data_IF_385549248117
#
_entry.id   IF_385549248117
#
_cell.length_a   1.000
_cell.length_b   1.000
_cell.length_c   1.000
_cell.angle_alpha   90.00
_cell.angle_beta   90.00
_cell.angle_gamma   90.00
#
_symmetry.space_group_name_H-M   'P 1'
#
loop_
_entity.id
_entity.type
_entity.pdbx_description
1 polymer ?
#
# COMPACT_ATOMS: atom_id res chain seq x y z
N UNK A 1 2.34 -9.55 0.45
CA UNK A 1 2.27 -9.51 -1.16
C UNK A 1 0.88 -9.35 -1.95
N UNK A 2 0.47 -8.52 -1.81
CA UNK A 2 -0.49 -8.18 -3.35
C UNK A 2 0.19 -8.65 -4.39
N UNK A 3 -0.87 -10.15 -4.49
CA UNK A 3 -0.81 -10.47 -6.06
C UNK A 3 -1.69 -9.42 -7.36
N UNK A 4 -0.77 -8.64 -7.51
CA UNK A 4 -0.99 -7.95 -8.62
C UNK A 4 -1.78 -8.84 -9.80
N UNK A 5 -2.46 -8.87 -10.30
CA UNK A 5 -3.06 -9.60 -11.44
C UNK A 5 -2.39 -9.48 -12.51
N UNK A 6 -1.51 -8.94 -12.45
CA UNK A 6 -0.65 -8.61 -13.79
C UNK A 6 -0.30 -9.84 -15.10
N UNK A 7 -0.97 -11.07 -15.13
CA UNK A 7 -0.69 -12.22 -15.91
C UNK A 7 -1.86 -13.32 -15.98
N UNK A 8 -3.22 -12.36 -16.24
CA UNK A 8 -3.96 -12.85 -16.45
C UNK A 8 -3.98 -13.21 -17.99
N UNK A 9 -4.03 -14.24 -18.21
CA UNK A 9 -4.22 -15.27 -19.79
C UNK A 9 -4.76 -14.22 -21.27
N UNK A 10 -5.94 -13.04 -20.84
CA UNK A 10 -6.37 -12.48 -21.84
C UNK A 10 -5.80 -11.49 -22.52
N UNK A 11 -4.91 -11.76 -22.10
CA UNK A 11 -3.64 -10.64 -22.97
C UNK A 11 -3.26 -10.50 -24.30
N UNK A 12 -3.94 -11.68 -24.54
CA UNK A 12 -2.92 -11.76 -26.60
C UNK A 12 -3.77 -11.20 -26.77
N UNK A 13 -4.67 -10.15 -27.06
CA UNK A 13 -6.15 -9.21 -27.91
C UNK A 13 -6.16 -8.19 -26.97
N UNK A 14 -5.95 -7.68 -25.74
CA UNK A 14 -6.07 -6.31 -25.44
C UNK A 14 -5.45 -5.56 -25.20
N UNK A 15 -5.75 -4.57 -25.25
CA UNK A 15 -4.72 -2.88 -25.09
C UNK A 15 -4.17 -3.18 -23.78
N UNK A 16 -3.08 -2.73 -23.43
CA UNK A 16 -2.38 -2.68 -22.13
C UNK A 16 -2.82 -1.27 -21.59
N UNK A 17 -4.10 -1.88 -20.24
CA UNK A 17 -4.52 -0.54 -19.93
C UNK A 17 -3.61 0.02 -18.36
N UNK A 18 -3.09 0.79 -18.11
CA UNK A 18 -2.26 1.27 -16.95
C UNK A 18 -2.73 1.35 -15.91
N UNK A 19 -3.65 2.10 -15.69
CA UNK A 19 -5.03 2.34 -14.82
C UNK A 19 -5.82 1.07 -14.06
N UNK A 20 -5.38 -0.17 -14.99
CA UNK A 20 -6.34 -1.07 -14.78
C UNK A 20 -6.38 -1.32 -13.03
N UNK A 21 -7.57 -1.65 -12.61
CA UNK A 21 -7.71 -2.01 -11.10
C UNK A 21 -7.09 -0.82 -10.05
N UNK A 22 -7.20 0.54 -10.47
CA UNK A 22 -6.81 1.87 -10.00
C UNK A 22 -7.75 2.71 -10.00
N UNK A 23 -8.27 3.02 -11.36
CA UNK A 23 -9.43 4.07 -11.26
C UNK A 23 -11.11 3.79 -10.82
N UNK A 24 -10.63 5.06 -10.48
CA UNK A 24 -12.50 4.59 -9.69
C UNK A 24 -13.24 5.97 -10.58
N UNK A 25 -14.98 5.88 -10.33
CA UNK A 25 -15.66 7.10 -10.97
C UNK A 25 -15.49 8.00 -9.22
N UNK A 26 -15.32 9.30 -9.29
CA UNK A 26 -15.67 9.90 -8.31
C UNK A 26 -17.23 10.17 -8.13
N UNK A 27 -17.67 9.99 -8.90
CA UNK A 27 -19.37 10.17 -8.95
C UNK A 27 -19.94 9.21 -8.10
N UNK A 28 -19.87 7.74 -7.68
CA UNK A 28 -20.17 6.75 -7.74
C UNK A 28 -19.55 5.57 -6.74
N UNK A 29 -18.42 5.94 -7.06
CA UNK A 29 -17.01 4.69 -6.40
C UNK A 29 -17.03 3.63 -6.80
N UNK A 30 -17.37 3.67 -8.52
CA UNK A 30 -17.52 2.63 -8.70
C UNK A 30 -16.26 1.99 -9.19
N UNK A 31 -15.15 1.09 -9.89
CA UNK A 31 -14.26 1.12 -10.43
C UNK A 31 -14.82 1.56 -12.23
N UNK A 32 -13.55 2.07 -12.57
CA UNK A 32 -13.95 2.12 -14.19
C UNK A 32 -12.88 1.01 -14.65
N UNK A 33 -13.76 0.60 -15.77
CA UNK A 33 -12.59 -0.72 -16.64
C UNK A 33 -12.12 -0.13 -18.13
N UNK A 34 -10.89 -0.69 -18.37
CA UNK A 34 -10.60 -0.52 -19.60
C UNK A 34 -11.99 -1.35 -20.87
N UNK A 35 -12.35 -0.03 -21.96
CA UNK A 35 -12.72 -0.64 -23.32
C UNK A 35 -12.64 0.18 -24.10
N UNK A 36 -12.38 -0.76 -25.56
CA UNK A 36 -12.22 -0.59 -26.82
C UNK A 36 -12.92 -1.00 -27.36
N UNK A 37 -12.69 -0.41 -29.08
CA UNK A 37 -13.46 -0.46 -30.15
C UNK A 37 -12.79 -0.28 -31.43
N UNK A 38 -12.89 -1.12 -32.53
CA UNK A 38 -12.08 -0.72 -33.39
C UNK A 38 -13.24 0.14 -34.57
N UNK A 39 -12.59 1.32 -35.10
CA UNK A 39 -13.89 1.83 -36.01
C UNK A 39 -13.98 0.96 -37.42
N UNK A 40 -14.94 1.57 -38.16
CA UNK A 40 -15.02 1.08 -39.84
C UNK A 40 -13.65 1.06 -40.47
N UNK A 41 -12.88 2.31 -40.52
CA UNK A 41 -11.49 2.50 -40.97
C UNK A 41 -10.63 2.10 -40.67
N UNK A 42 -10.54 0.82 -39.52
CA UNK A 42 -9.44 0.09 -39.23
C UNK A 42 -8.72 1.32 -37.46
N UNK A 43 -9.22 2.26 -37.16
CA UNK A 43 -8.55 3.07 -35.82
C UNK A 43 -9.28 2.29 -34.71
N UNK A 44 -8.25 1.24 -33.69
CA UNK A 44 -8.50 1.23 -32.62
C UNK A 44 -8.16 2.36 -31.75
N UNK A 45 -9.86 2.48 -30.81
CA UNK A 45 -10.20 3.50 -29.40
C UNK A 45 -9.75 2.78 -28.23
N UNK A 46 -9.69 3.27 -27.70
CA UNK A 46 -9.61 2.89 -25.71
C UNK A 46 -9.93 3.95 -24.92
N UNK A 47 -10.92 3.21 -24.53
CA UNK A 47 -11.68 4.63 -23.58
C UNK A 47 -11.87 3.95 -21.85
N UNK A 48 -11.65 4.23 -20.92
CA UNK A 48 -11.88 4.21 -19.28
C UNK A 48 -13.71 4.59 -19.33
N UNK A 49 -14.40 3.25 -18.15
CA UNK A 49 -16.08 3.67 -18.69
C UNK A 49 -16.41 2.81 -17.12
N UNK A 50 -17.29 3.72 -16.50
CA UNK A 50 -17.69 3.56 -15.27
C UNK A 50 -18.59 2.24 -15.38
N UNK A 51 -17.96 0.94 -14.67
CA UNK A 51 -18.72 -0.11 -14.48
C UNK A 51 -20.48 -0.03 -14.22
N UNK A 52 -20.51 0.69 -13.72
CA UNK A 52 -22.06 0.93 -12.73
C UNK A 52 -22.99 1.70 -14.24
N UNK A 53 -22.06 2.60 -14.96
CA UNK A 53 -23.38 2.95 -16.38
C UNK A 53 -22.85 2.20 -17.29
N UNK A 54 -21.74 1.62 -17.63
CA UNK A 54 -21.85 0.72 -18.38
C UNK A 54 -22.97 -0.94 -18.32
N UNK A 55 -23.09 -1.62 -17.06
CA UNK A 55 -23.69 -2.64 -16.68
C UNK A 55 -25.25 -2.20 -16.35
N UNK A 56 -25.63 -0.89 -15.74
CA UNK A 56 -27.16 -0.82 -14.78
C UNK A 56 -27.11 0.79 -15.50
N UNK A 57 -26.45 1.59 -16.27
CA UNK A 57 -26.57 3.05 -16.72
C UNK A 57 -27.62 4.01 -15.58
N UNK A 58 -27.10 2.63 -14.06
CA UNK A 58 -27.09 3.78 -12.70
C UNK A 58 -26.29 5.14 -12.38
N UNK A 59 -25.09 5.32 -13.15
CA UNK A 59 -24.32 6.41 -12.90
C UNK A 59 -24.02 6.83 -14.63
N UNK A 60 -24.19 8.36 -14.07
CA UNK A 60 -23.78 9.25 -15.61
C UNK A 60 -22.57 9.98 -15.57
N UNK A 61 -21.49 9.15 -15.18
CA UNK A 61 -20.05 9.71 -15.07
C UNK A 61 -19.76 9.08 -16.48
N UNK A 62 -19.31 9.90 -17.54
CA UNK A 62 -18.46 9.96 -18.99
C UNK A 62 -17.20 9.24 -19.06
N UNK A 63 -17.31 8.64 -19.87
CA UNK A 63 -16.12 7.88 -21.13
C UNK A 63 -15.21 8.45 -21.21
N UNK A 64 -13.67 7.98 -20.57
CA UNK A 64 -12.85 8.99 -21.07
C UNK A 64 -11.95 8.58 -21.90
N UNK A 65 -11.17 9.36 -22.82
CA UNK A 65 -9.86 8.08 -23.73
C UNK A 65 -8.67 7.79 -22.76
N UNK A 66 -8.81 6.65 -23.13
CA UNK A 66 -7.49 6.09 -22.11
C UNK A 66 -5.94 6.66 -22.34
N UNK A 67 -5.57 7.39 -23.28
CA UNK A 67 -4.26 8.20 -22.91
C UNK A 67 -4.52 9.28 -22.68
N UNK A 68 -5.46 9.84 -22.74
CA UNK A 68 -5.64 11.71 -21.72
C UNK A 68 -5.47 11.57 -20.54
N UNK A 69 -6.05 10.38 -19.67
CA UNK A 69 -6.25 9.99 -18.58
C UNK A 69 -4.66 9.51 -17.71
N UNK A 70 -4.20 8.92 -18.42
CA UNK A 70 -3.12 7.81 -18.22
C UNK A 70 -2.25 8.70 -18.53
N UNK A 71 -1.96 9.70 -19.57
CA UNK A 71 -1.04 10.52 -19.30
C UNK A 71 -1.16 11.83 -18.53
N UNK A 72 -2.45 12.12 -17.89
CA UNK A 72 -2.51 13.32 -17.01
C UNK A 72 -2.06 12.18 -15.46
N UNK A 73 -2.17 11.42 -15.36
CA UNK A 73 -2.16 10.63 -13.79
C UNK A 73 -0.56 10.92 -13.96
N UNK A 74 -0.29 10.15 -14.74
CA UNK A 74 1.88 9.55 -14.88
C UNK A 74 2.48 10.95 -15.37
N UNK A 75 1.77 12.19 -15.51
CA UNK A 75 2.38 13.36 -15.87
C UNK A 75 2.56 14.27 -14.18
N UNK A 76 1.39 13.88 -13.25
CA UNK A 76 1.30 14.23 -12.07
C UNK A 76 2.53 13.43 -11.03
N UNK A 77 2.14 12.62 -11.08
CA UNK A 77 3.10 11.70 -10.47
C UNK A 77 4.62 11.83 -10.95
N UNK A 78 5.17 12.38 -12.53
CA UNK A 78 6.19 12.89 -12.04
C UNK A 78 6.37 14.46 -11.97
N UNK A 79 5.73 15.26 -11.56
CA UNK A 79 5.66 16.55 -11.00
C UNK A 79 6.15 16.34 -9.32
N UNK A 80 5.37 15.31 -8.73
CA UNK A 80 5.57 14.56 -7.44
C UNK A 80 6.82 14.69 -7.36
N UNK A 81 7.70 13.26 -8.00
CA UNK A 81 8.88 12.79 -7.73
C UNK A 81 9.72 13.90 -8.10
N UNK A 82 9.79 14.94 -8.89
CA UNK A 82 10.31 16.20 -9.04
C UNK A 82 10.72 17.29 -7.61
N UNK A 83 9.74 16.41 -6.73
CA UNK A 83 9.88 17.54 -5.76
C UNK A 83 10.42 17.10 -4.88
N UNK A 84 11.58 17.68 -4.50
CA UNK A 84 12.09 17.50 -3.39
C UNK A 84 11.94 17.78 -2.09
N UNK A 85 11.24 18.49 -1.53
CA UNK A 85 10.23 18.78 -0.54
C UNK A 85 9.34 17.59 0.24
N UNK A 86 8.84 17.05 -1.45
CA UNK A 86 7.72 15.53 -1.11
C UNK A 86 8.70 14.62 -0.62
N UNK A 87 9.99 14.50 -1.29
CA UNK A 87 10.82 13.43 -1.31
C UNK A 87 11.59 13.11 0.47
N UNK A 88 12.13 14.62 1.06
CA UNK A 88 12.29 15.03 1.85
C UNK A 88 11.21 13.96 3.32
N UNK A 89 10.11 14.53 3.21
CA UNK A 89 8.77 14.09 3.90
C UNK A 89 8.25 12.68 3.49
N UNK A 90 8.50 12.39 2.41
CA UNK A 90 8.22 10.53 2.38
C UNK A 90 9.31 9.79 3.13
N UNK A 91 10.43 10.37 3.01
CA UNK A 91 11.14 9.68 3.53
C UNK A 91 11.50 9.70 5.27
N UNK A 92 11.25 11.14 5.81
CA UNK A 92 10.37 11.16 7.26
C UNK A 92 9.61 10.30 7.73
N UNK A 93 8.31 9.95 6.59
CA UNK A 93 6.94 9.14 7.03
C UNK A 93 7.30 8.00 6.93
N UNK A 94 8.09 7.51 5.70
CA UNK A 94 8.44 6.34 5.47
C UNK A 94 9.47 5.71 7.27
N UNK A 95 10.26 6.38 7.45
CA UNK A 95 10.82 6.41 8.61
C UNK A 95 10.33 6.11 10.00
N UNK A 96 9.03 7.63 10.20
CA UNK A 96 7.93 7.11 11.41
C UNK A 96 7.09 5.98 11.24
N UNK A 97 6.90 5.58 10.11
CA UNK A 97 6.30 4.27 9.90
C UNK A 97 7.12 3.00 10.13
N UNK A 98 8.43 3.09 10.06
CA UNK A 98 9.05 1.55 10.11
C UNK A 98 9.43 1.80 11.77
N UNK A 99 9.43 2.83 12.54
CA UNK A 99 9.43 3.21 13.69
C UNK A 99 8.02 2.33 14.47
N UNK A 100 7.01 2.51 13.92
CA UNK A 100 5.62 2.66 14.53
C UNK A 100 5.53 1.03 14.41
N UNK A 101 5.75 0.42 13.42
CA UNK A 101 5.59 -0.52 12.75
C UNK A 101 6.50 -1.78 13.37
N UNK A 102 7.48 -1.51 13.85
CA UNK A 102 8.73 -1.99 14.92
C UNK A 102 7.59 -1.81 16.37
N UNK A 103 7.48 -1.01 16.67
CA UNK A 103 6.63 -0.64 18.06
C UNK A 103 4.92 -1.71 17.54
N UNK A 104 4.66 -1.89 16.97
CA UNK A 104 3.22 -2.60 16.67
C UNK A 104 3.16 -3.39 16.15
N UNK A 105 4.44 -4.46 15.61
CA UNK A 105 4.68 -5.69 15.48
C UNK A 105 5.18 -7.06 16.79
N UNK A 106 4.26 -8.05 16.59
CA UNK A 106 4.55 -9.12 17.07
C UNK A 106 5.62 -9.39 18.22
N UNK A 107 6.28 -8.42 17.65
CA UNK A 107 8.10 -8.91 17.96
C UNK A 107 8.30 -8.45 19.30
N UNK A 108 7.42 -6.77 19.88
CA UNK A 108 7.19 -6.40 21.43
C UNK A 108 6.48 -7.48 21.93
N UNK A 109 5.30 -7.77 21.54
CA UNK A 109 4.61 -8.87 22.53
C UNK A 109 5.24 -9.65 22.72
N UNK A 110 5.93 -10.53 21.64
CA UNK A 110 7.01 -11.66 22.16
C UNK A 110 7.63 -11.51 22.62
N UNK A 111 8.45 -10.40 22.70
CA UNK A 111 9.71 -9.92 23.77
C UNK A 111 9.24 -9.97 25.64
N UNK A 112 7.69 -9.32 25.32
CA UNK A 112 7.53 -9.40 26.63
C UNK A 112 7.00 -10.69 27.48
N UNK A 113 6.70 -11.44 26.37
CA UNK A 113 6.53 -12.74 27.19
C UNK A 113 7.37 -13.64 26.69
N UNK A 114 8.67 -13.49 26.13
CA UNK A 114 10.23 -14.20 26.41
C UNK A 114 10.69 -13.54 27.88
N UNK A 115 10.82 -12.73 28.03
CA UNK A 115 10.67 -11.79 29.37
C UNK A 115 10.34 -12.73 30.52
N UNK A 116 9.04 -12.94 30.57
CA UNK A 116 7.46 -13.33 31.39
C UNK A 116 8.42 -14.75 31.46
N UNK A 117 8.34 -15.52 30.45
CA UNK A 117 8.49 -17.23 29.96
C UNK A 117 10.08 -17.54 30.71
N UNK A 118 11.04 -16.56 30.79
CA UNK A 118 12.70 -16.56 31.62
C UNK A 118 12.31 -16.06 32.97
N UNK A 119 11.66 -15.77 32.97
CA UNK A 119 11.62 -15.08 34.59
C UNK A 119 10.57 -16.37 35.30
N UNK A 120 9.42 -17.21 34.60
CA UNK A 120 8.90 -18.55 35.12
C UNK A 120 9.57 -19.36 35.37
N UNK A 121 10.89 -19.54 34.00
CA UNK A 121 11.76 -20.48 34.18
C UNK A 121 12.74 -20.26 35.21
N UNK A 122 13.31 -19.00 35.69
CA UNK A 122 13.95 -18.89 36.80
C UNK A 122 13.62 -19.35 37.95
N UNK A 123 12.11 -18.98 38.31
CA UNK A 123 11.54 -19.04 39.53
C UNK A 123 11.48 -20.73 39.65
N UNK A 124 11.05 -21.18 38.57
CA UNK A 124 10.96 -22.72 38.81
C UNK A 124 12.56 -23.94 38.86
N UNK A 125 13.60 -23.08 38.40
CA UNK A 125 15.14 -23.61 38.82
C UNK A 125 15.34 -23.01 40.42
N UNK A 126 14.90 -21.78 40.84
CA UNK A 126 15.04 -21.42 42.39
C UNK A 126 14.36 -22.61 43.46
N UNK A 127 13.25 -22.83 42.75
CA UNK A 127 12.34 -23.69 43.67
C UNK A 127 13.06 -25.63 43.99
N UNK A 128 13.21 -25.89 42.52
CA UNK A 128 14.56 -26.97 42.31
C UNK A 128 15.40 -27.17 43.29
N UNK A 129 16.27 -25.83 43.20
CA UNK A 129 17.65 -25.45 43.73
C UNK A 129 17.08 -25.34 45.75
N UNK A 130 15.88 -25.35 46.04
CA UNK A 130 15.53 -25.25 47.31
C UNK A 130 15.23 -26.40 47.63
N UNK A 131 14.97 -27.81 46.80
CA UNK A 131 14.90 -28.80 46.97
C UNK A 131 13.36 -29.52 46.56
N UNK A 132 12.67 -28.24 46.40
CA UNK A 132 11.11 -28.79 46.00
C UNK A 132 10.83 -29.45 44.25
N UNK A 133 11.06 -30.83 44.24
CA UNK A 133 11.45 -31.65 43.35
C UNK A 133 10.10 -32.44 43.15
N UNK A 134 8.75 -32.05 42.79
CA UNK A 134 7.72 -32.93 42.32
C UNK A 134 7.84 -33.33 40.91
N UNK A 135 6.69 -34.33 40.47
CA UNK A 135 6.59 -34.82 39.28
C UNK A 135 5.78 -33.06 38.04
N UNK A 136 5.03 -32.37 39.07
CA UNK A 136 4.30 -31.47 38.50
C UNK A 136 5.36 -30.16 38.66
N UNK A 137 6.41 -30.06 39.17
CA UNK A 137 7.63 -29.00 38.46
C UNK A 137 8.34 -29.08 37.30
N UNK A 138 8.46 -30.56 37.18
CA UNK A 138 9.45 -30.79 35.89
C UNK A 138 8.00 -30.79 34.61
N UNK A 139 6.82 -31.44 34.82
CA UNK A 139 6.08 -31.13 33.74
C UNK A 139 5.72 -29.65 33.15
N UNK A 140 5.76 -28.86 34.11
CA UNK A 140 5.66 -27.12 34.24
C UNK A 140 7.01 -26.54 33.12
N UNK A 141 8.36 -27.35 33.62
CA UNK A 141 9.16 -26.76 33.20
C UNK A 141 9.26 -27.21 32.01
N UNK A 142 9.44 -28.26 31.58
CA UNK A 142 9.08 -28.74 30.36
C UNK A 142 7.77 -27.79 29.06
N UNK A 143 6.58 -27.68 29.81
CA UNK A 143 5.75 -26.31 29.28
C UNK A 143 6.82 -25.51 29.15
N UNK A 144 7.20 -24.40 30.17
CA UNK A 144 7.61 -23.43 29.84
C UNK A 144 9.40 -23.20 28.24
N UNK A 145 9.82 -24.58 28.76
CA UNK A 145 10.70 -24.94 27.50
C UNK A 145 10.18 -25.34 26.04
N UNK A 146 9.10 -25.88 26.15
CA UNK A 146 8.32 -25.43 24.87
C UNK A 146 8.00 -24.10 24.39
N UNK A 147 6.93 -23.47 25.29
CA UNK A 147 6.55 -22.37 25.28
C UNK A 147 7.64 -21.17 24.89
N UNK A 148 9.07 -21.41 25.44
CA UNK A 148 10.43 -20.75 25.10
C UNK A 148 10.77 -20.98 23.77
N UNK A 149 11.00 -22.20 23.05
CA UNK A 149 11.23 -22.76 21.56
C UNK A 149 10.32 -22.12 20.69
N UNK A 150 8.80 -21.85 21.36
CA UNK A 150 7.84 -21.31 20.25
C UNK A 150 7.73 -19.91 19.96
N UNK A 151 8.34 -19.07 21.23
CA UNK A 151 8.29 -17.31 21.16
C UNK A 151 9.83 -17.53 20.43
N UNK A 152 10.91 -18.24 20.42
CA UNK A 152 12.34 -17.64 19.53
C UNK A 152 11.86 -18.07 18.31
N UNK A 153 11.08 -18.89 18.03
CA UNK A 153 10.48 -18.97 16.19
C UNK A 153 9.82 -18.05 16.00
N UNK A 154 8.96 -17.57 16.83
CA UNK A 154 8.44 -16.27 16.17
C UNK A 154 8.58 -15.11 16.52
N UNK A 155 9.88 -14.70 17.20
CA UNK A 155 10.48 -14.17 16.84
C UNK A 155 11.49 -13.66 15.53
N UNK A 156 12.00 -15.04 15.55
CA UNK A 156 13.00 -15.02 14.34
C UNK A 156 11.95 -14.74 12.73
N UNK A 157 10.72 -15.09 12.74
CA UNK A 157 9.89 -15.10 11.77
C UNK A 157 9.58 -13.75 11.40
N UNK A 158 9.24 -12.89 12.79
CA UNK A 158 9.31 -11.30 12.44
C UNK A 158 10.29 -10.60 11.88
N UNK A 159 11.54 -11.07 12.64
CA UNK A 159 12.39 -10.50 12.34
C UNK A 159 13.15 -10.21 10.94
N UNK A 160 13.05 -11.32 10.40
CA UNK A 160 12.62 -11.78 8.70
C UNK A 160 11.85 -11.29 7.94
N UNK A 161 11.11 -10.82 8.70
CA UNK A 161 9.67 -10.36 7.48
C UNK A 161 9.70 -8.75 6.95
N UNK A 162 10.71 -8.40 7.71
CA UNK A 162 10.43 -6.62 7.02
C UNK A 162 12.07 -5.98 7.08
N UNK A 163 12.67 -5.72 5.74
CA UNK A 163 14.07 -5.08 5.66
C UNK A 163 13.99 -3.50 6.38
N UNK A 164 14.74 -3.20 7.52
CA UNK A 164 15.13 -2.05 7.71
C UNK A 164 16.13 -1.06 6.55
N UNK A 165 15.36 -0.23 6.29
CA UNK A 165 15.90 1.14 5.39
C UNK A 165 16.04 2.04 6.04
N UNK A 166 17.77 2.59 5.61
CA UNK A 166 17.81 3.86 6.19
C UNK A 166 17.79 4.89 5.27
N UNK A 167 17.29 6.27 6.13
CA UNK A 167 16.91 7.58 5.49
C UNK A 167 17.44 7.55 3.82
N UNK A 168 18.42 7.76 4.13
CA UNK A 168 19.62 7.97 2.55
C UNK A 168 19.38 6.94 1.53
N UNK A 169 19.24 5.71 2.14
CA UNK A 169 18.84 4.72 0.86
C UNK A 169 17.28 4.79 0.58
N UNK A 170 16.16 5.58 0.96
CA UNK A 170 14.83 5.73 0.43
C UNK A 170 14.60 6.90 0.09
N UNK A 171 15.27 7.99 -0.16
CA UNK A 171 16.34 8.89 -0.93
C UNK A 171 16.59 8.60 -2.28
N UNK A 172 17.49 7.83 -1.87
CA UNK A 172 18.59 7.08 -3.19
C UNK A 172 17.40 6.64 -4.09
N UNK A 173 16.50 5.50 -3.65
CA UNK A 173 15.58 4.69 -4.47
C UNK A 173 14.52 6.32 -5.02
N UNK A 174 14.32 6.84 -4.42
CA UNK A 174 13.15 7.77 -5.22
C UNK A 174 13.76 8.74 -6.19
N UNK A 175 14.96 9.15 -6.08
CA UNK A 175 15.61 9.43 -6.69
C UNK A 175 15.73 8.67 -8.51
N UNK A 176 15.94 8.08 -8.01
CA UNK A 176 15.61 7.06 -9.30
C UNK A 176 14.75 6.98 -10.11
N UNK A 177 14.11 7.75 -9.70
CA UNK A 177 12.24 7.53 -10.64
C UNK A 177 12.59 8.87 -11.49
N UNK A 178 13.43 10.04 -11.20
CA UNK A 178 13.62 11.05 -11.79
C UNK A 178 13.83 11.18 -13.32
N UNK A 179 14.86 10.17 -13.38
CA UNK A 179 15.91 10.16 -14.40
C UNK A 179 14.96 9.31 -15.80
N UNK A 180 13.39 8.83 -15.53
CA UNK A 180 12.87 8.12 -16.57
C UNK A 180 12.24 9.19 -17.66
N UNK A 181 12.02 8.26 -18.76
CA UNK A 181 11.07 8.83 -19.80
C UNK A 181 9.63 8.90 -19.64
N UNK A 182 8.40 9.57 -20.08
CA UNK A 182 7.50 9.19 -19.30
C UNK A 182 6.47 8.73 -20.64
N UNK A 183 7.17 8.81 -21.70
CA UNK A 183 6.92 7.82 -22.94
C UNK A 183 7.00 6.41 -22.84
N UNK A 184 7.94 6.24 -21.98
CA UNK A 184 8.49 4.34 -21.82
C UNK A 184 7.56 3.90 -21.25
N UNK A 185 6.62 2.70 -21.18
CA UNK A 185 5.67 1.99 -20.68
C UNK A 185 6.34 1.55 -19.75
N UNK A 186 7.41 1.19 -19.61
CA UNK A 186 7.88 0.10 -18.33
C UNK A 186 8.35 1.31 -17.34
N UNK A 187 8.63 2.40 -17.32
CA UNK A 187 8.50 3.62 -16.34
C UNK A 187 7.59 4.33 -15.99
N UNK A 188 6.51 4.43 -16.52
CA UNK A 188 4.96 4.58 -16.76
C UNK A 188 4.11 3.37 -15.94
N UNK A 189 4.31 2.13 -15.97
CA UNK A 189 4.20 1.22 -14.91
C UNK A 189 4.63 0.87 -13.68
N UNK A 190 6.56 1.37 -13.78
CA UNK A 190 6.85 1.69 -12.72
C UNK A 190 6.71 2.63 -11.23
N UNK A 191 6.37 3.64 -12.00
CA UNK A 191 5.62 4.98 -11.15
C UNK A 191 4.31 4.93 -10.82
N UNK A 192 3.28 4.09 -11.07
CA UNK A 192 1.94 3.76 -11.27
C UNK A 192 2.00 2.81 -9.68
N UNK A 193 2.69 1.43 -10.42
CA UNK A 193 2.83 0.64 -8.94
C UNK A 193 3.19 1.32 -8.17
N UNK A 194 4.70 1.98 -7.50
CA UNK A 194 5.31 2.36 -6.78
C UNK A 194 4.22 3.28 -6.03
N UNK A 195 4.32 4.41 -6.49
CA UNK A 195 3.17 5.54 -6.30
C UNK A 195 1.75 5.68 -5.79
N UNK A 196 1.03 4.72 -7.17
CA UNK A 196 -0.45 5.35 -6.93
C UNK A 196 -1.11 3.77 -6.05
N UNK A 197 -2.10 3.98 -4.90
CA UNK A 197 -2.84 3.07 -4.72
C UNK A 197 -4.42 3.50 -5.55
N UNK A 198 -4.61 4.39 -5.78
CA UNK A 198 -6.44 4.75 -6.42
C UNK A 198 -6.35 6.13 -7.26
N UNK A 199 -7.09 6.63 -8.09
CA UNK A 199 -7.39 7.26 -8.62
C UNK A 199 -8.94 7.67 -8.59
N UNK A 200 -9.33 8.78 -8.01
CA UNK A 200 -10.74 8.73 -8.20
C UNK A 200 -10.90 10.30 -9.78
N UNK A 201 -11.80 10.14 -10.34
CA UNK A 201 -12.04 10.57 -12.01
C UNK A 201 -13.55 11.40 -11.57
N UNK A 202 -13.85 12.24 -11.77
CA UNK A 202 -15.18 13.37 -11.66
C UNK A 202 -15.03 14.32 -12.74
N UNK A 203 -16.28 14.57 -12.96
CA UNK A 203 -16.38 15.28 -14.64
C UNK A 203 -16.57 16.79 -14.21
N UNK A 204 -16.41 17.20 -13.28
CA UNK A 204 -15.79 18.65 -13.45
C UNK A 204 -13.98 19.00 -13.37
N UNK A 205 -13.48 17.69 -14.22
CA UNK A 205 -12.06 18.48 -13.87
C UNK A 205 -11.34 18.18 -12.88
N UNK A 206 -12.07 17.63 -12.09
CA UNK A 206 -11.25 17.07 -10.83
C UNK A 206 -10.95 16.06 -10.61
N UNK A 207 -9.40 15.88 -10.10
CA UNK A 207 -8.87 14.39 -10.03
C UNK A 207 -8.15 14.20 -8.58
N UNK A 208 -8.44 13.15 -8.11
CA UNK A 208 -7.89 13.05 -7.27
C UNK A 208 -7.09 11.39 -7.09
N UNK A 209 -5.32 11.61 -6.68
CA UNK A 209 -4.62 10.55 -6.69
C UNK A 209 -4.37 10.57 -5.21
N UNK A 210 -4.81 9.24 -4.85
CA UNK A 210 -4.48 8.66 -3.48
C UNK A 210 -3.32 7.51 -3.79
N UNK A 211 -2.12 8.29 -3.00
CA UNK A 211 -1.12 7.00 -3.14
C UNK A 211 -0.77 6.25 -2.44
N UNK A 212 -0.02 5.57 -2.94
CA UNK A 212 0.63 4.71 -2.04
C UNK A 212 1.17 4.93 -0.89
N UNK A 213 1.06 5.18 0.80
CA UNK A 213 1.36 5.49 1.87
C UNK A 213 0.92 4.72 2.64
N UNK A 214 2.41 3.93 2.99
CA UNK A 214 2.90 2.76 4.50
C UNK A 214 1.46 1.64 4.95
N UNK A 215 1.64 0.81 4.42
CA UNK A 215 0.94 -0.32 5.12
C UNK A 215 0.07 -1.37 4.35
N UNK A 216 0.08 -2.48 4.43
CA UNK A 216 -0.41 -3.56 3.52
C UNK A 216 -2.91 -3.37 3.95
N UNK A 217 -2.62 -2.41 4.46
CA UNK A 217 -4.55 -2.47 5.07
C UNK A 217 -5.21 -0.92 4.99
N UNK A 218 -4.47 0.08 4.26
CA UNK A 218 -4.85 1.66 3.39
C UNK A 218 -5.82 1.38 2.96
N UNK A 219 -7.17 1.06 2.80
CA UNK A 219 -8.35 0.70 2.03
C UNK A 219 -8.73 2.23 1.81
N UNK A 220 -8.76 3.18 1.11
CA UNK A 220 -9.33 4.37 0.71
C UNK A 220 -10.33 3.61 0.21
N UNK A 221 -11.46 4.84 0.86
CA UNK A 221 -12.46 5.20 -0.22
C UNK A 221 -13.19 5.68 -0.07
N UNK A 222 -14.22 6.29 -1.06
CA UNK A 222 -14.41 7.30 -1.53
C UNK A 222 -14.76 8.33 -0.36
N UNK A 223 -15.51 8.54 0.36
CA UNK A 223 -16.16 9.29 1.28
C UNK A 223 -14.87 9.73 2.55
N UNK A 224 -13.73 8.94 2.36
CA UNK A 224 -12.54 9.15 2.94
C UNK A 224 -11.88 10.35 2.34
N UNK A 225 -11.66 9.84 0.92
CA UNK A 225 -11.58 10.96 0.02
C UNK A 225 -12.09 12.25 -0.58
N UNK A 226 -13.28 12.38 -0.74
CA UNK A 226 -14.40 13.30 0.20
C UNK A 226 -13.58 14.13 1.15
N UNK A 227 -13.71 13.18 2.54
CA UNK A 227 -13.56 14.21 3.94
C UNK A 227 -12.10 14.83 3.84
N UNK A 228 -11.35 14.21 3.29
CA UNK A 228 -9.90 14.92 2.94
C UNK A 228 -10.00 15.79 1.84
N UNK A 229 -10.55 16.01 1.27
CA UNK A 229 -10.77 17.00 -0.29
C UNK A 229 -11.52 18.02 1.02
N UNK A 230 -12.70 18.13 1.38
CA UNK A 230 -13.34 19.43 2.00
C UNK A 230 -13.09 19.95 3.18
N UNK A 231 -11.92 18.92 4.11
CA UNK A 231 -11.38 19.63 5.14
C UNK A 231 -12.07 19.44 6.38
N UNK A 232 -12.31 18.33 6.37
CA UNK A 232 -13.66 17.84 7.97
C UNK A 232 -12.37 16.55 8.07
N UNK A 233 -11.74 16.96 9.30
CA UNK A 233 -10.62 16.23 9.92
C UNK A 233 -10.75 14.86 10.35
N UNK A 234 -11.21 14.24 9.33
CA UNK A 234 -10.44 12.62 9.33
C UNK A 234 -9.00 12.47 9.16
N UNK A 235 -8.71 12.13 10.87
CA UNK A 235 -7.29 11.38 10.81
C UNK A 235 -7.06 10.78 9.30
N UNK A 236 -7.08 10.83 8.36
CA UNK A 236 -5.98 10.44 7.55
C UNK A 236 -5.54 11.85 6.91
N UNK A 237 -4.50 11.90 7.05
CA UNK A 237 -2.72 12.97 6.55
C UNK A 237 -2.96 13.07 4.97
N UNK A 238 -4.40 13.80 4.81
CA UNK A 238 -4.84 14.46 3.22
C UNK A 238 -3.45 15.36 2.79
N UNK A 239 -2.72 15.28 1.95
CA UNK A 239 -1.76 15.20 1.04
C UNK A 239 -2.49 16.34 0.31
N UNK A 240 -3.48 17.24 0.34
CA UNK A 240 -3.34 18.47 -0.90
C UNK A 240 -2.33 19.88 -0.83
N UNK A 241 -1.77 19.53 -2.00
CA UNK A 241 -0.52 20.60 -1.92
C UNK A 241 -1.59 22.02 -1.53
N UNK A 242 -0.94 22.51 -0.95
CA UNK A 242 -1.49 23.86 -0.69
C UNK A 242 -1.54 25.26 -1.47
N UNK A 243 -1.69 24.71 -3.11
CA UNK A 243 -1.02 25.95 -3.73
C UNK A 243 -2.65 26.08 -5.05
N UNK A 244 -3.79 25.39 -4.49
CA UNK A 244 -4.90 25.67 -5.33
C UNK A 244 -6.14 26.66 -4.80
N UNK A 245 -5.66 27.89 -4.34
CA UNK A 245 -6.58 28.68 -4.43
C UNK A 245 -6.22 29.97 -5.69
#
# INVERSE_FOLDING_TARGET
MLKINHDAPARGKAQNFLLTTKLFCGLCGSPMIGDGGTSHTGKAYAYYSCTKRKRGRSCKKESVPKDWIEDLVVGELVKIVHNDELIEQIADRVMEYQKREKDQSGLHALEIRQKENEKAISNMLAAIEAGIITPSTKTRLMELEADRADIEKGIAHELLAEPEFERDQIIYFLERFRSGDIKDEAYRIMLVDTFLNSVYLYDDDHLVLVMNYSGENCKVDLKLVEGAVNGDGCKGSAFAPSSAL
#
